data_IF_384933244486
#
_entry.id   IF_384933244486
#
_cell.length_a   1.000
_cell.length_b   1.000
_cell.length_c   1.000
_cell.angle_alpha   90.00
_cell.angle_beta   90.00
_cell.angle_gamma   90.00
#
_symmetry.space_group_name_H-M   'P 1'
#
loop_
_entity.id
_entity.type
_entity.pdbx_description
1 polymer ?
#
# COMPACT_ATOMS: atom_id res chain seq x y z
N UNK A 1 -13.80 -6.98 7.46
CA UNK A 1 -14.74 -5.38 7.64
C UNK A 1 -13.96 -4.39 8.49
N UNK A 2 -13.07 -4.11 9.29
CA UNK A 2 -12.61 -2.59 9.93
C UNK A 2 -11.99 -2.00 9.27
N UNK A 3 -11.04 -2.69 7.89
CA UNK A 3 -10.40 -1.83 7.12
C UNK A 3 -11.01 -1.12 5.70
N UNK A 4 -12.51 -2.08 5.69
CA UNK A 4 -13.05 -1.27 4.35
C UNK A 4 -13.65 0.25 4.64
N UNK A 5 -13.21 1.14 3.27
CA UNK A 5 -13.88 2.27 3.66
C UNK A 5 -12.54 3.13 4.29
N UNK A 6 -11.23 2.42 5.12
CA UNK A 6 -10.20 3.46 5.61
C UNK A 6 -9.20 3.86 4.12
N UNK A 7 -8.56 4.66 4.28
CA UNK A 7 -7.28 5.10 3.40
C UNK A 7 -6.42 5.33 3.94
N UNK A 8 -5.29 4.68 3.28
CA UNK A 8 -3.94 5.02 3.63
C UNK A 8 -2.83 6.23 2.74
N UNK A 9 -2.52 6.60 3.65
CA UNK A 9 -1.23 7.66 2.70
C UNK A 9 0.02 7.08 2.77
N UNK A 10 0.47 6.94 1.16
CA UNK A 10 1.65 6.29 0.64
C UNK A 10 2.05 7.47 0.14
N UNK A 11 3.58 7.31 0.42
CA UNK A 11 5.19 8.04 -0.03
C UNK A 11 6.14 7.16 -0.37
N UNK A 12 7.08 7.87 -2.11
CA UNK A 12 8.02 7.49 -2.24
C UNK A 12 9.23 7.61 -1.83
N UNK A 13 9.04 7.71 -0.51
CA UNK A 13 10.37 8.23 0.85
C UNK A 13 11.61 7.09 -0.02
N UNK A 14 11.19 5.74 0.37
CA UNK A 14 12.12 4.92 0.09
C UNK A 14 12.41 5.17 -1.29
N UNK A 15 12.25 5.63 -1.81
CA UNK A 15 13.51 6.24 -3.76
C UNK A 15 13.70 7.54 -3.50
N UNK A 16 13.87 8.65 -2.40
CA UNK A 16 14.26 9.81 -1.90
C UNK A 16 13.11 10.38 -2.32
N UNK A 17 11.77 10.14 -3.00
CA UNK A 17 10.80 11.36 -3.28
C UNK A 17 9.75 11.20 -2.30
N UNK A 18 9.76 11.91 -0.82
CA UNK A 18 8.60 12.01 -0.01
C UNK A 18 7.47 12.64 -0.26
N UNK A 19 7.77 14.15 -1.65
CA UNK A 19 7.48 15.26 -1.80
C UNK A 19 6.07 14.02 -2.79
N UNK A 20 6.24 12.98 -3.97
CA UNK A 20 5.57 12.15 -4.55
C UNK A 20 4.24 10.99 -3.29
N UNK A 21 3.15 11.58 -3.10
CA UNK A 21 2.21 10.96 -2.01
C UNK A 21 0.84 10.64 -3.35
N UNK A 22 0.51 9.85 -1.86
CA UNK A 22 -0.62 8.91 -2.62
C UNK A 22 -1.87 8.36 -1.61
N UNK A 23 -2.86 8.64 -1.65
CA UNK A 23 -3.87 7.94 -0.79
C UNK A 23 -4.60 7.25 -1.97
N UNK A 24 -4.98 5.93 -1.23
CA UNK A 24 -5.32 4.54 -1.20
C UNK A 24 -6.53 3.80 -0.41
N UNK A 25 -6.82 2.96 -0.68
CA UNK A 25 -7.50 2.54 0.07
C UNK A 25 -7.61 1.03 0.71
N UNK A 26 -7.60 0.93 2.14
CA UNK A 26 -6.80 -0.59 2.91
C UNK A 26 -6.88 -1.10 2.21
N UNK A 27 -8.31 -1.80 1.93
CA UNK A 27 -8.52 -2.58 1.38
C UNK A 27 -8.99 -2.41 0.12
N UNK A 28 -8.60 -2.99 -0.99
CA UNK A 28 -8.98 -2.80 -2.62
C UNK A 28 -9.32 -4.13 -3.18
N UNK A 29 -10.10 -3.31 -4.37
CA UNK A 29 -11.07 -5.03 -5.62
C UNK A 29 -9.61 -4.97 -6.33
N UNK A 30 -9.68 -6.70 -6.01
CA UNK A 30 -8.61 -7.31 -7.42
C UNK A 30 -9.46 -7.47 -8.78
N UNK A 31 -9.18 -6.29 -9.90
CA UNK A 31 -9.69 -5.94 -10.93
C UNK A 31 -10.06 -6.88 -11.61
N UNK A 32 -9.60 -8.22 -11.68
CA UNK A 32 -9.83 -9.36 -12.68
C UNK A 32 -11.02 -10.60 -11.23
N UNK A 33 -10.11 -10.40 -10.49
CA UNK A 33 -10.87 -11.68 -9.48
C UNK A 33 -12.37 -11.07 -8.46
N UNK A 34 -12.31 -9.65 -8.58
CA UNK A 34 -13.21 -9.26 -7.93
C UNK A 34 -12.45 -9.15 -6.05
N UNK A 35 -11.94 -10.46 -5.51
CA UNK A 35 -11.41 -10.27 -4.51
C UNK A 35 -10.72 -9.33 -3.52
N UNK A 36 -11.40 -8.88 -2.46
CA UNK A 36 -10.30 -7.89 -1.26
C UNK A 36 -9.05 -8.13 -0.79
N UNK A 37 -8.34 -7.23 -1.33
CA UNK A 37 -6.88 -7.33 -1.19
C UNK A 37 -6.33 -6.19 0.14
N UNK A 38 -5.30 -6.78 0.52
CA UNK A 38 -5.13 -5.39 1.77
C UNK A 38 -3.86 -5.00 1.02
N UNK A 39 -4.03 -3.32 1.09
CA UNK A 39 -3.14 -3.11 -0.01
C UNK A 39 -2.59 -1.65 0.61
N UNK A 40 -2.21 -2.08 1.97
CA UNK A 40 -0.94 -1.42 2.49
C UNK A 40 0.46 -2.23 2.83
N UNK A 41 1.55 -1.88 3.10
CA UNK A 41 2.64 -2.55 2.93
C UNK A 41 3.71 -1.37 3.75
N UNK A 42 4.88 -1.97 4.68
CA UNK A 42 5.68 -1.43 5.39
C UNK A 42 6.65 0.11 4.82
N UNK A 43 7.10 -0.57 3.36
CA UNK A 43 7.59 0.37 2.75
C UNK A 43 7.49 1.68 2.26
N UNK A 44 6.28 1.38 1.60
CA UNK A 44 5.60 3.26 1.35
C UNK A 44 4.26 3.39 2.36
N UNK A 45 3.75 2.82 2.91
CA UNK A 45 2.62 2.92 3.45
C UNK A 45 3.04 3.89 4.96
N UNK A 46 2.52 4.80 4.77
CA UNK A 46 2.59 6.02 6.35
C UNK A 46 1.84 6.09 7.48
N UNK A 47 0.69 6.41 7.09
CA UNK A 47 -0.97 6.15 7.88
C UNK A 47 -1.92 5.86 7.86
N UNK A 48 -2.64 5.61 8.17
CA UNK A 48 -4.02 5.83 8.01
C UNK A 48 -4.76 7.03 8.53
N UNK A 49 -5.46 7.42 6.99
CA UNK A 49 -5.66 9.05 7.45
C UNK A 49 -6.84 9.27 8.86
N UNK A 50 -7.77 8.25 8.53
CA UNK A 50 -8.87 8.43 9.26
C UNK A 50 -8.51 8.35 10.63
N UNK A 51 -7.25 7.83 11.24
CA UNK A 51 -7.17 7.82 12.69
C UNK A 51 -6.33 8.54 13.14
N UNK A 52 -5.95 8.47 14.45
CA UNK A 52 -5.03 9.42 15.36
C UNK A 52 -3.65 9.00 14.69
N UNK A 53 -2.52 9.34 15.19
CA UNK A 53 -1.65 8.73 14.60
C UNK A 53 -0.91 7.33 15.85
N UNK A 54 -1.30 7.41 17.12
CA UNK A 54 -0.88 6.06 17.55
C UNK A 54 -1.98 5.08 17.18
N UNK A 55 -3.34 5.07 16.78
CA UNK A 55 -4.03 4.21 16.38
C UNK A 55 -3.89 3.58 14.89
N UNK A 56 -3.07 4.45 14.37
CA UNK A 56 -2.55 3.98 13.27
C UNK A 56 -1.54 3.61 12.61
N UNK A 57 -0.47 4.20 13.79
CA UNK A 57 0.96 2.73 14.06
C UNK A 57 0.45 1.75 14.14
N UNK A 58 -0.19 1.69 15.47
CA UNK A 58 -1.04 0.58 16.07
C UNK A 58 -1.43 -0.90 14.74
N UNK A 59 -2.38 -0.05 14.15
CA UNK A 59 -3.25 -1.08 13.12
C UNK A 59 -2.38 -1.25 11.78
N UNK A 60 -1.49 -0.33 11.25
CA UNK A 60 -0.74 -0.85 10.19
C UNK A 60 0.65 -1.53 10.86
N UNK A 61 1.47 -1.64 12.19
CA UNK A 61 1.93 -2.71 12.79
C UNK A 61 1.36 -4.15 12.75
N UNK A 62 0.45 -4.14 12.79
CA UNK A 62 -0.70 -5.36 13.22
C UNK A 62 -0.66 -6.10 11.48
N UNK A 63 -1.02 -5.12 10.62
CA UNK A 63 -1.69 -5.26 9.18
C UNK A 63 -0.15 -5.74 8.36
N UNK A 64 0.97 -4.67 8.82
CA UNK A 64 2.30 -5.27 7.77
C UNK A 64 2.54 -6.56 8.43
N UNK A 65 2.90 -6.91 9.72
CA UNK A 65 3.02 -7.63 10.11
C UNK A 65 2.20 -9.17 9.77
N UNK A 66 1.32 -9.07 9.46
CA UNK A 66 -0.10 -9.92 8.70
C UNK A 66 0.77 -10.93 7.88
N UNK A 67 1.33 -9.77 6.95
CA UNK A 67 1.57 -10.61 5.25
C UNK A 67 2.97 -11.57 5.45
N UNK A 68 3.58 -11.49 6.49
CA UNK A 68 4.86 -12.17 6.94
C UNK A 68 4.97 -13.27 7.74
N UNK A 69 3.29 -13.52 7.76
CA UNK A 69 3.11 -15.30 8.17
C UNK A 69 3.64 -16.02 7.48
N UNK A 70 3.77 -17.42 7.93
CA UNK A 70 3.69 -18.18 7.32
C UNK A 70 3.26 -18.77 6.45
N UNK A 71 1.94 -18.90 6.58
CA UNK A 71 1.25 -19.50 5.71
C UNK A 71 0.50 -18.28 4.56
N UNK A 72 1.20 -17.43 4.21
CA UNK A 72 0.88 -16.39 3.18
C UNK A 72 2.05 -16.17 2.42
N UNK A 73 3.62 -16.87 2.61
CA UNK A 73 4.79 -16.09 2.48
C UNK A 73 5.47 -17.69 1.47
N UNK A 74 5.99 -17.12 0.61
CA UNK A 74 6.66 -18.04 -0.36
C UNK A 74 7.67 -17.57 -0.44
N UNK A 75 9.29 -18.37 -0.57
CA UNK A 75 10.10 -18.41 -0.49
C UNK A 75 10.93 -19.31 -1.50
N UNK A 76 11.35 -18.08 -2.42
CA UNK A 76 11.87 -18.54 -3.32
C UNK A 76 13.69 -18.42 -4.14
N UNK A 77 14.48 -19.66 -4.18
CA UNK A 77 15.93 -19.33 -4.18
C UNK A 77 15.92 -19.48 -6.05
N UNK A 78 16.54 -18.25 -5.85
CA UNK A 78 16.74 -17.87 -7.46
C UNK A 78 17.93 -18.83 -8.32
N UNK A 79 17.95 -19.09 -9.62
CA UNK A 79 18.86 -19.69 -10.35
C UNK A 79 19.07 -19.02 -11.61
N UNK A 80 20.18 -18.91 -12.20
CA UNK A 80 20.70 -18.14 -13.26
C UNK A 80 19.39 -18.45 -14.19
N UNK A 81 19.20 -17.70 -14.94
CA UNK A 81 18.27 -17.58 -16.06
C UNK A 81 16.80 -17.84 -15.75
N UNK A 82 16.41 -17.43 -14.68
CA UNK A 82 15.14 -17.30 -13.84
C UNK A 82 14.13 -16.61 -14.07
N UNK A 83 13.27 -17.04 -14.57
CA UNK A 83 11.99 -15.89 -14.83
C UNK A 83 11.08 -15.69 -14.05
N UNK A 84 10.59 -14.90 -13.17
CA UNK A 84 10.05 -14.91 -12.30
C UNK A 84 8.99 -13.76 -12.22
N UNK A 85 7.65 -14.07 -12.73
CA UNK A 85 5.94 -13.44 -12.26
C UNK A 85 5.24 -12.99 -11.59
N UNK A 86 4.75 -11.85 -10.90
CA UNK A 86 3.56 -11.96 -10.11
C UNK A 86 2.79 -10.69 -10.03
N UNK A 87 1.66 -10.57 -9.59
CA UNK A 87 0.73 -9.78 -9.28
C UNK A 87 1.06 -8.46 -8.20
N UNK A 88 1.69 -6.98 -8.42
CA UNK A 88 1.76 -5.75 -7.71
C UNK A 88 1.02 -5.61 -7.10
N UNK A 89 -0.46 -6.17 -7.74
CA UNK A 89 -1.88 -5.89 -7.17
C UNK A 89 -2.43 -6.41 -5.94
N UNK A 90 -1.40 -7.35 -5.60
CA UNK A 90 -2.35 -8.39 -4.12
C UNK A 90 -0.88 -9.38 -3.84
N UNK A 91 0.68 -8.94 -4.66
CA UNK A 91 1.56 -9.84 -3.76
C UNK A 91 2.39 -8.33 -3.25
N UNK A 92 3.17 -9.05 -2.42
CA UNK A 92 4.12 -8.23 -1.37
C UNK A 92 5.75 -8.93 -1.83
N UNK A 93 6.79 -8.18 -2.02
CA UNK A 93 7.67 -8.77 -1.89
C UNK A 93 9.30 -7.96 -1.69
N UNK A 94 10.15 -9.00 -1.38
CA UNK A 94 11.39 -8.25 -0.86
C UNK A 94 12.55 -9.04 -1.07
N UNK A 95 14.06 -8.84 -0.91
CA UNK A 95 14.65 -9.25 -1.19
C UNK A 95 15.64 -9.89 0.22
N UNK A 96 15.59 -11.40 0.16
CA UNK A 96 16.36 -11.43 1.45
C UNK A 96 18.42 -11.96 1.06
N UNK A 97 18.70 -10.81 1.75
CA UNK A 97 19.79 -10.75 2.22
C UNK A 97 21.13 -11.68 2.54
N UNK A 98 20.89 -13.44 1.68
CA UNK A 98 21.48 -14.55 2.31
C UNK A 98 22.50 -14.87 0.96
N UNK A 99 22.81 -14.10 -0.28
CA UNK A 99 23.34 -14.43 -0.79
C UNK A 99 25.55 -13.90 -0.56
N UNK A 100 26.04 -14.51 -1.66
CA UNK A 100 27.38 -13.99 -1.56
C UNK A 100 28.05 -13.66 -2.88
N UNK A 101 28.61 -12.70 -3.43
CA UNK A 101 28.99 -12.37 -4.12
C UNK A 101 28.30 -11.08 -5.05
N UNK A 102 27.78 -11.28 -5.96
CA UNK A 102 27.36 -10.16 -7.13
C UNK A 102 26.29 -10.70 -7.71
N UNK A 103 24.86 -10.25 -7.24
CA UNK A 103 23.51 -10.29 -7.74
C UNK A 103 22.87 -9.51 -8.93
N UNK A 104 22.39 -9.61 -9.81
CA UNK A 104 21.93 -8.52 -10.89
C UNK A 104 20.54 -9.11 -11.45
N UNK A 105 19.47 -8.26 -10.80
CA UNK A 105 18.14 -8.60 -11.21
C UNK A 105 17.81 -7.82 -11.88
N UNK A 106 17.02 -8.04 -13.63
CA UNK A 106 16.69 -6.99 -14.34
C UNK A 106 15.28 -7.45 -13.94
N UNK A 107 14.44 -5.88 -13.65
CA UNK A 107 13.08 -6.09 -13.64
C UNK A 107 12.23 -4.63 -14.60
N UNK A 108 11.11 -5.56 -15.54
CA UNK A 108 10.15 -4.28 -16.02
C UNK A 108 8.71 -4.37 -15.18
N UNK A 109 8.12 -3.39 -15.21
CA UNK A 109 6.99 -3.19 -14.39
C UNK A 109 6.18 -2.63 -15.49
N UNK A 110 4.77 -3.32 -15.64
CA UNK A 110 3.45 -3.09 -16.36
C UNK A 110 2.79 -2.77 -15.87
N UNK A 111 2.28 -1.31 -16.49
CA UNK A 111 1.47 -0.70 -15.74
C UNK A 111 -0.24 -0.78 -15.38
N UNK A 112 -0.44 -0.98 -14.10
CA UNK A 112 -1.56 -1.66 -14.03
C UNK A 112 -3.44 -0.86 -13.60
N UNK A 113 -4.42 -1.34 -13.40
CA UNK A 113 -5.10 -0.79 -12.97
C UNK A 113 -5.17 0.27 -12.57
N UNK A 114 -6.40 1.45 -12.47
CA UNK A 114 -6.62 2.09 -11.27
C UNK A 114 -6.76 1.44 -9.92
N UNK A 115 -6.78 1.90 -9.24
CA UNK A 115 -6.98 1.71 -7.58
C UNK A 115 -8.27 1.69 -7.12
N UNK A 116 -9.32 1.22 -6.98
CA UNK A 116 -10.39 0.60 -6.87
C UNK A 116 -10.64 0.32 -5.41
N UNK A 117 -11.43 0.85 -4.08
CA UNK A 117 -11.71 0.74 -3.02
C UNK A 117 -12.32 -0.87 -2.93
N UNK A 118 -13.28 -0.87 -1.89
CA UNK A 118 -14.70 -1.79 -1.23
C UNK A 118 -15.69 -1.66 -2.16
N UNK A 119 -16.57 -2.11 -2.69
CA UNK A 119 -17.87 -1.56 -3.06
C UNK A 119 -19.16 -1.92 -2.18
N UNK A 120 -18.18 -2.26 -1.08
CA UNK A 120 -19.44 -1.95 0.53
C UNK A 120 -18.76 -1.93 1.87
N UNK A 121 -17.69 -0.51 1.71
CA UNK A 121 -16.75 -0.32 2.83
C UNK A 121 -17.72 0.24 3.64
N UNK A 122 -17.33 -0.51 5.19
CA UNK A 122 -18.30 0.21 6.41
C UNK A 122 -17.23 1.64 6.83
N UNK A 123 -16.36 2.13 6.64
CA UNK A 123 -16.11 3.16 6.50
C UNK A 123 -16.33 4.25 5.41
N UNK A 124 -16.53 5.47 5.80
CA UNK A 124 -16.41 6.30 4.28
C UNK A 124 -15.22 7.09 4.51
N UNK A 125 -14.44 7.38 3.17
CA UNK A 125 -13.09 7.66 3.32
C UNK A 125 -13.13 8.91 3.53
N UNK A 126 -12.37 9.54 4.56
CA UNK A 126 -11.87 10.33 4.91
C UNK A 126 -11.74 11.68 3.97
N UNK A 127 -11.55 11.97 3.22
CA UNK A 127 -11.88 12.89 1.89
C UNK A 127 -13.05 13.57 1.69
N UNK A 128 -13.97 12.97 2.37
CA UNK A 128 -15.41 13.65 2.72
C UNK A 128 -15.39 15.28 3.37
N UNK A 129 -15.86 16.12 3.29
CA UNK A 129 -16.29 17.48 3.64
C UNK A 129 -16.73 16.64 5.34
N UNK A 130 -15.91 17.38 6.20
CA UNK A 130 -16.31 17.33 7.33
C UNK A 130 -15.73 15.97 8.21
N UNK A 131 -14.88 15.60 7.97
CA UNK A 131 -14.06 14.70 8.51
C UNK A 131 -13.22 14.94 9.63
N UNK A 132 -13.14 14.88 11.40
CA UNK A 132 -12.47 15.53 12.05
C UNK A 132 -11.26 14.87 12.30
N UNK A 133 -11.06 13.81 11.91
CA UNK A 133 -10.08 12.85 12.13
C UNK A 133 -8.60 13.63 11.15
N UNK A 134 -8.64 14.35 10.14
CA UNK A 134 -8.16 14.59 9.29
C UNK A 134 -7.11 15.40 10.18
N UNK A 135 -6.10 15.33 10.04
CA UNK A 135 -4.69 16.39 10.96
C UNK A 135 -4.54 17.33 9.95
N UNK A 136 -4.11 18.62 10.45
CA UNK A 136 -4.22 19.89 9.74
C UNK A 136 -2.92 19.59 8.82
N UNK A 137 -1.82 18.15 8.74
CA UNK A 137 -1.14 17.96 8.11
C UNK A 137 -1.74 17.83 6.36
N UNK A 138 -2.27 16.86 6.83
CA UNK A 138 -3.28 16.03 5.65
C UNK A 138 -4.12 16.49 5.34
N UNK A 139 -4.96 17.36 6.01
CA UNK A 139 -5.54 18.53 5.25
C UNK A 139 -5.30 19.18 4.64
N UNK A 140 -3.69 19.76 4.30
CA UNK A 140 -2.72 20.39 3.23
C UNK A 140 -2.38 19.28 2.21
N UNK A 141 -1.84 18.49 2.78
CA UNK A 141 -1.82 17.31 1.37
C UNK A 141 -2.54 16.86 0.67
N UNK A 142 -4.20 16.69 1.44
CA UNK A 142 -5.01 16.32 0.65
C UNK A 142 -5.64 17.64 -0.34
N UNK A 143 -5.57 18.85 -0.34
CA UNK A 143 -5.67 20.17 -1.04
C UNK A 143 -4.93 20.06 -2.05
N UNK A 144 -3.47 19.97 -1.60
CA UNK A 144 -2.31 19.74 -2.76
C UNK A 144 -2.44 18.73 -3.86
N UNK A 145 -3.24 17.48 -3.33
CA UNK A 145 -3.25 16.44 -3.90
C UNK A 145 -4.70 16.83 -5.43
N UNK A 146 -5.53 17.27 -4.36
CA UNK A 146 -6.76 17.85 -5.26
C UNK A 146 -6.53 19.32 -5.62
N UNK A 147 -5.40 19.95 -5.97
CA UNK A 147 -4.87 20.93 -6.75
C UNK A 147 -4.36 20.26 -8.23
N UNK A 148 -3.55 19.33 -7.85
CA UNK A 148 -2.88 18.73 -9.07
C UNK A 148 -3.52 17.61 -9.64
N UNK A 149 -4.66 17.69 -9.30
CA UNK A 149 -5.31 16.56 -10.57
C UNK A 149 -5.20 15.03 -9.63
N UNK A 150 -4.46 14.76 -8.49
CA UNK A 150 -4.46 13.13 -8.37
C UNK A 150 -5.32 12.86 -7.75
N UNK A 151 -6.16 13.27 -7.28
CA UNK A 151 -7.48 12.46 -6.14
C UNK A 151 -8.56 12.75 -7.42
#
# INVERSE_FOLDING_TARGET
DLCEGLTALHDARPHGKPEKTAIHPVVRLHPISGKKVLYVNEHFTRRIVEMNIEESDMLLSYLTKWVTKPQFTVRYHWTEGTIAMWDNRSTQHYVVNDFVGERIIQRVTVMGDEVVGSSNPRWQPALREGFSAVTTHDKQLITHLKEKGSL
#
